data_IF_655768551903
#
_entry.id   IF_655768551903
#
_cell.length_a   1.000
_cell.length_b   1.000
_cell.length_c   1.000
_cell.angle_alpha   90.00
_cell.angle_beta   90.00
_cell.angle_gamma   90.00
#
_symmetry.space_group_name_H-M   'P 1'
#
loop_
_entity.id
_entity.type
_entity.pdbx_description
1 polymer ?
#
# COMPACT_ATOMS: atom_id res chain seq x y z
N UNK A 1 7.75 -65.09 8.03
CA UNK A 1 7.69 -64.19 6.57
C UNK A 1 6.34 -63.07 6.96
N UNK A 2 5.70 -63.17 7.83
CA UNK A 2 4.48 -62.31 7.51
C UNK A 2 4.85 -60.94 8.89
N UNK A 3 5.60 -60.92 9.40
CA UNK A 3 5.59 -59.43 10.25
C UNK A 3 5.89 -58.42 9.88
N UNK A 4 7.15 -58.71 8.56
CA UNK A 4 7.52 -57.73 7.63
C UNK A 4 6.76 -56.88 6.86
N UNK A 5 6.07 -57.17 6.03
CA UNK A 5 5.09 -56.51 5.66
C UNK A 5 4.08 -55.63 6.38
N UNK A 6 3.81 -55.93 7.43
CA UNK A 6 2.44 -55.26 8.12
C UNK A 6 3.49 -53.87 8.25
N UNK A 7 4.67 -54.07 8.84
CA UNK A 7 5.64 -52.66 8.96
C UNK A 7 5.74 -51.78 7.66
N UNK A 8 6.44 -52.51 6.99
CA UNK A 8 6.18 -51.56 5.45
C UNK A 8 4.51 -50.79 5.15
N UNK A 9 3.87 -51.72 5.54
CA UNK A 9 2.27 -50.96 4.87
C UNK A 9 1.83 -49.64 6.27
N UNK A 10 2.42 -50.15 7.08
CA UNK A 10 2.25 -49.29 8.10
C UNK A 10 3.50 -47.63 7.79
N UNK A 11 4.61 -47.80 7.39
CA UNK A 11 5.14 -46.87 6.94
C UNK A 11 4.31 -46.35 5.89
N UNK A 12 4.29 -47.12 4.74
CA UNK A 12 3.86 -46.17 4.28
C UNK A 12 2.99 -45.55 4.28
N UNK A 13 1.62 -46.24 4.83
CA UNK A 13 0.05 -45.51 5.18
C UNK A 13 0.57 -43.68 5.64
N UNK A 14 1.70 -44.20 6.98
CA UNK A 14 2.05 -42.95 7.69
C UNK A 14 2.59 -41.82 6.99
N UNK A 15 3.67 -42.05 6.16
CA UNK A 15 4.68 -41.18 5.36
C UNK A 15 3.06 -40.70 4.33
N UNK A 16 2.34 -41.43 3.56
CA UNK A 16 0.87 -41.06 2.67
C UNK A 16 -0.11 -39.52 3.24
N UNK A 17 -0.25 -39.92 4.67
CA UNK A 17 -0.84 -38.98 5.74
C UNK A 17 0.15 -37.82 5.88
N UNK A 18 1.62 -37.80 6.55
CA UNK A 18 2.36 -36.96 6.46
C UNK A 18 1.95 -35.89 5.37
N UNK A 19 2.09 -36.35 3.94
CA UNK A 19 2.83 -36.14 2.68
C UNK A 19 1.27 -35.28 2.29
N UNK A 20 0.04 -35.97 2.88
CA UNK A 20 -1.51 -35.09 2.21
C UNK A 20 -1.48 -33.91 3.73
N UNK A 21 -1.34 -34.06 5.01
CA UNK A 21 -1.29 -32.66 5.57
C UNK A 21 -0.33 -31.82 5.39
N UNK A 22 0.84 -32.03 4.81
CA UNK A 22 1.72 -30.91 4.33
C UNK A 22 1.27 -30.07 2.94
N UNK A 23 0.73 -31.06 2.30
CA UNK A 23 -0.07 -30.36 0.62
C UNK A 23 -0.91 -29.55 1.44
N UNK A 24 -1.99 -29.77 2.11
CA UNK A 24 -3.35 -28.95 3.05
C UNK A 24 -2.56 -27.80 3.65
N UNK A 25 -1.32 -27.79 4.18
CA UNK A 25 -0.85 -26.55 4.74
C UNK A 25 -0.44 -25.38 3.73
N UNK A 26 0.39 -25.96 2.53
CA UNK A 26 0.81 -24.91 1.12
C UNK A 26 -0.60 -24.92 1.04
N UNK A 27 -1.36 -25.39 0.70
CA UNK A 27 -2.93 -25.07 0.12
C UNK A 27 -3.14 -23.65 1.41
N UNK A 28 -3.25 -23.78 2.31
CA UNK A 28 -3.41 -22.83 3.20
C UNK A 28 -2.52 -21.64 3.08
N UNK A 29 -1.06 -21.53 3.51
CA UNK A 29 -0.51 -20.54 3.14
C UNK A 29 -0.67 -19.67 1.71
N UNK A 30 -0.90 -20.57 0.80
CA UNK A 30 -1.31 -19.96 -0.71
C UNK A 30 -2.61 -19.16 -0.84
N UNK A 31 -3.58 -19.79 0.22
CA UNK A 31 -4.90 -19.24 0.24
C UNK A 31 -4.78 -18.05 1.27
N UNK A 32 -4.28 -17.90 2.18
CA UNK A 32 -3.95 -16.76 2.89
C UNK A 32 -3.41 -15.63 2.51
N UNK A 33 -2.38 -15.98 1.57
CA UNK A 33 -0.89 -15.24 0.82
C UNK A 33 -2.85 -14.21 -0.62
N UNK A 34 -2.97 -14.98 -1.23
CA UNK A 34 -3.82 -14.55 -1.82
C UNK A 34 -5.12 -13.96 -1.31
N UNK A 35 -5.83 -13.99 0.15
CA UNK A 35 -6.17 -13.08 0.50
C UNK A 35 -5.45 -11.85 1.54
N UNK A 36 -4.41 -11.27 0.63
CA UNK A 36 -3.64 -10.42 1.50
C UNK A 36 -3.25 -10.75 3.07
N UNK A 37 -3.54 -11.69 4.02
CA UNK A 37 -3.14 -11.98 5.12
C UNK A 37 -1.60 -13.25 5.30
N UNK A 38 -0.30 -11.84 4.86
CA UNK A 38 0.68 -11.76 5.14
C UNK A 38 1.28 -12.52 5.66
N UNK A 39 0.38 -11.97 7.34
CA UNK A 39 1.69 -12.40 8.48
C UNK A 39 0.93 -13.74 8.87
N UNK A 40 -0.11 -14.52 8.60
CA UNK A 40 -0.86 -15.82 8.58
C UNK A 40 -0.33 -16.87 8.09
N UNK A 41 0.21 -16.35 6.42
CA UNK A 41 0.64 -17.01 5.09
C UNK A 41 2.38 -17.25 6.00
N UNK A 42 2.71 -16.00 6.02
CA UNK A 42 4.07 -16.02 6.60
C UNK A 42 4.44 -17.00 7.53
N UNK A 43 4.07 -17.59 8.76
CA UNK A 43 4.02 -18.40 9.91
C UNK A 43 3.93 -19.55 8.91
N UNK A 44 2.45 -19.95 8.38
CA UNK A 44 2.57 -21.37 7.62
C UNK A 44 3.94 -21.65 6.70
N UNK A 45 4.24 -20.83 5.69
CA UNK A 45 5.44 -20.60 5.17
C UNK A 45 6.53 -21.33 6.27
N UNK A 46 6.62 -20.96 7.21
CA UNK A 46 7.81 -20.84 7.70
C UNK A 46 7.82 -22.86 8.68
N UNK A 47 6.49 -22.45 8.63
CA UNK A 47 6.19 -23.93 9.23
C UNK A 47 6.67 -25.18 8.23
N UNK A 48 6.07 -24.88 6.73
CA UNK A 48 6.48 -25.64 5.97
C UNK A 48 8.03 -25.47 5.48
N UNK A 49 8.93 -24.58 5.71
CA UNK A 49 10.26 -24.98 5.57
C UNK A 49 11.13 -25.59 6.41
N UNK A 50 10.13 -25.70 7.85
CA UNK A 50 11.01 -26.07 9.12
C UNK A 50 10.67 -27.89 9.23
N UNK A 51 9.33 -28.34 8.27
CA UNK A 51 9.05 -29.66 7.62
C UNK A 51 10.32 -29.87 6.80
N UNK A 52 10.81 -29.27 6.18
CA UNK A 52 11.26 -29.38 4.94
C UNK A 52 10.43 -29.97 3.30
N UNK A 53 8.98 -29.58 3.30
CA UNK A 53 7.99 -29.72 2.32
C UNK A 53 8.10 -28.60 1.59
N UNK A 54 8.32 -28.76 0.16
CA UNK A 54 8.43 -27.89 -0.52
C UNK A 54 9.59 -26.72 0.05
N UNK A 55 10.54 -26.55 0.76
CA UNK A 55 10.70 -25.62 1.38
C UNK A 55 11.39 -24.67 0.44
N UNK A 56 11.62 -24.60 -1.09
CA UNK A 56 12.22 -23.92 -1.55
C UNK A 56 11.30 -22.66 -2.11
N UNK A 57 9.63 -23.56 -2.67
CA UNK A 57 9.14 -22.85 -2.96
C UNK A 57 8.44 -21.58 -1.78
N UNK A 58 8.21 -22.34 -0.56
CA UNK A 58 8.02 -21.67 0.69
C UNK A 58 8.90 -20.32 1.19
N UNK A 59 10.16 -20.67 0.70
CA UNK A 59 11.09 -19.61 0.88
C UNK A 59 10.74 -18.62 0.14
N UNK A 60 10.71 -18.72 -1.21
CA UNK A 60 10.19 -17.40 -2.21
C UNK A 60 8.92 -16.90 -1.74
N UNK A 61 7.95 -17.70 -1.31
CA UNK A 61 6.88 -17.23 -0.95
C UNK A 61 7.05 -16.73 0.57
N UNK A 62 7.54 -17.02 1.89
CA UNK A 62 7.66 -15.84 2.31
C UNK A 62 8.56 -14.80 2.42
N UNK A 63 9.18 -14.60 1.43
CA UNK A 63 10.31 -13.47 0.90
C UNK A 63 9.47 -12.36 0.32
N UNK A 64 7.85 -12.79 -0.16
CA UNK A 64 7.33 -11.70 -0.88
C UNK A 64 6.13 -11.58 -0.02
N UNK A 65 5.91 -11.96 0.69
CA UNK A 65 5.06 -11.87 2.46
C UNK A 65 6.04 -11.01 3.00
N UNK A 66 7.23 -10.79 3.26
CA UNK A 66 8.00 -9.89 4.15
C UNK A 66 8.04 -8.44 3.32
N UNK A 67 8.09 -8.30 1.95
CA UNK A 67 7.84 -7.75 0.55
C UNK A 67 6.68 -6.74 1.22
N UNK A 68 5.43 -7.50 1.30
CA UNK A 68 4.36 -6.91 1.18
C UNK A 68 3.89 -6.01 2.27
N UNK A 69 4.45 -6.96 3.23
CA UNK A 69 4.47 -6.41 4.72
C UNK A 69 5.20 -5.27 4.85
N UNK A 70 5.97 -4.39 3.87
CA UNK A 70 6.79 -3.45 4.22
C UNK A 70 7.70 -3.76 5.06
N UNK A 71 8.32 -5.01 5.60
CA UNK A 71 9.30 -5.63 6.22
C UNK A 71 11.04 -5.55 5.19
N UNK A 72 12.06 -4.70 4.58
CA UNK A 72 12.68 -4.82 4.00
C UNK A 72 13.77 -5.94 4.50
N UNK A 73 14.15 -5.85 5.90
CA UNK A 73 15.44 -6.25 6.42
C UNK A 73 14.84 -7.80 6.54
N UNK A 74 13.46 -8.21 6.82
CA UNK A 74 13.23 -9.80 6.25
C UNK A 74 13.28 -10.32 5.60
N UNK A 75 12.65 -9.67 4.30
CA UNK A 75 12.70 -9.62 2.75
C UNK A 75 14.09 -9.59 2.11
N UNK A 76 15.18 -8.97 2.67
CA UNK A 76 16.50 -9.24 2.28
C UNK A 76 17.46 -10.70 2.60
N UNK A 77 16.89 -10.84 3.87
CA UNK A 77 16.72 -11.93 4.67
C UNK A 77 16.67 -13.55 3.57
N UNK A 78 15.26 -13.61 2.89
CA UNK A 78 14.53 -14.47 2.76
C UNK A 78 14.99 -14.51 1.06
N UNK A 79 14.97 -13.64 0.03
CA UNK A 79 15.11 -13.21 -1.10
C UNK A 79 16.66 -13.78 -1.50
N UNK A 80 17.34 -13.69 -0.25
CA UNK A 80 18.94 -13.74 -0.30
C UNK A 80 18.96 -15.83 -0.67
N UNK A 81 18.28 -15.94 0.09
CA UNK A 81 18.24 -17.77 0.28
C UNK A 81 17.52 -18.06 -1.17
N UNK A 82 16.26 -17.40 -1.54
CA UNK A 82 15.53 -17.75 -3.03
C UNK A 82 16.61 -17.34 -4.23
N UNK A 83 17.30 -16.30 -4.41
CA UNK A 83 18.14 -16.68 -5.43
C UNK A 83 19.18 -17.38 -5.27
N UNK A 84 19.42 -18.14 -4.44
CA UNK A 84 20.54 -19.32 -4.39
C UNK A 84 20.15 -20.76 -5.17
N UNK A 85 18.59 -20.74 -5.14
CA UNK A 85 18.07 -21.99 -5.49
C UNK A 85 17.71 -22.16 -7.15
N UNK A 86 18.40 -23.66 -7.53
CA UNK A 86 18.42 -23.91 -9.14
C UNK A 86 17.27 -23.80 -9.50
N UNK A 87 17.18 -22.83 -11.51
CA UNK A 87 16.02 -22.25 -11.83
C UNK A 87 14.62 -21.47 -11.03
N UNK A 88 15.61 -19.86 -10.56
CA UNK A 88 15.02 -19.45 -10.11
C UNK A 88 14.30 -18.03 -11.11
N UNK A 89 13.18 -17.79 -10.78
CA UNK A 89 12.32 -16.82 -12.07
C UNK A 89 13.27 -15.50 -11.52
N UNK A 90 13.65 -15.41 -13.41
CA UNK A 90 14.21 -13.77 -13.11
C UNK A 90 13.69 -12.80 -11.88
N UNK A 91 12.34 -12.88 -12.11
CA UNK A 91 12.11 -11.51 -11.50
C UNK A 91 12.52 -11.46 -9.70
N UNK A 92 12.73 -13.00 -9.46
CA UNK A 92 13.45 -12.63 -7.63
C UNK A 92 14.61 -11.69 -7.71
N UNK A 93 15.57 -12.00 -8.80
CA UNK A 93 16.37 -10.64 -8.84
C UNK A 93 16.13 -9.40 -8.61
N UNK A 94 15.00 -9.28 -9.55
CA UNK A 94 14.53 -7.55 -9.08
C UNK A 94 14.13 -7.28 -7.61
N UNK A 95 13.45 -8.24 -7.42
CA UNK A 95 12.98 -8.85 -6.28
C UNK A 95 13.36 -7.91 -4.73
N UNK A 96 15.02 -9.14 -4.94
CA UNK A 96 15.75 -8.75 -3.98
C UNK A 96 16.58 -7.45 -4.12
N UNK A 97 16.73 -6.51 -5.09
CA UNK A 97 17.24 -5.61 -5.56
C UNK A 97 16.56 -4.45 -5.06
N UNK A 98 15.43 -4.55 -4.92
CA UNK A 98 14.17 -3.98 -4.44
C UNK A 98 13.67 -3.68 -2.87
N UNK A 99 14.52 -5.14 -2.29
CA UNK A 99 14.31 -5.33 -0.62
C UNK A 99 15.73 -4.48 -0.10
N UNK A 100 16.59 -4.70 -1.11
CA UNK A 100 18.24 -4.12 -0.88
C UNK A 100 18.07 -2.83 -0.89
N UNK A 101 17.58 -2.01 -1.64
CA UNK A 101 17.29 -0.43 -1.62
C UNK A 101 16.48 -0.10 -0.41
N UNK A 102 15.02 -1.35 -0.16
CA UNK A 102 14.70 -0.90 1.23
C UNK A 102 15.67 -0.38 2.13
N UNK A 103 16.30 -1.26 2.83
CA UNK A 103 17.91 -1.09 3.39
C UNK A 103 19.26 -0.43 3.58
N UNK A 104 18.77 0.21 2.14
CA UNK A 104 19.52 1.47 1.42
C UNK A 104 20.99 1.13 0.95
N UNK A 105 21.15 -0.54 0.79
CA UNK A 105 21.97 -0.92 0.45
C UNK A 105 22.23 -1.22 -1.21
N UNK A 106 22.11 0.12 -1.13
CA UNK A 106 22.11 0.51 -3.19
C UNK A 106 23.00 0.03 -3.60
N UNK A 107 24.65 -0.01 -3.37
CA UNK A 107 25.17 -0.98 -4.38
C UNK A 107 25.35 -2.34 -4.54
N UNK A 108 24.62 -3.45 -3.96
CA UNK A 108 24.14 -4.55 -4.09
C UNK A 108 23.14 -4.77 -5.34
N UNK A 109 22.09 -3.63 -4.65
CA UNK A 109 20.98 -3.80 -5.63
C UNK A 109 21.35 -3.70 -6.50
N UNK A 110 21.98 -2.55 -6.79
CA UNK A 110 22.65 -2.47 -8.54
C UNK A 110 22.83 -3.56 -8.99
N UNK A 111 24.32 -4.37 -8.29
CA UNK A 111 24.51 -5.51 -9.28
C UNK A 111 23.46 -6.75 -9.59
N UNK A 112 22.17 -6.72 -8.42
CA UNK A 112 20.74 -7.57 -8.75
C UNK A 112 20.00 -7.53 -9.52
N UNK A 113 19.84 -5.86 -9.70
CA UNK A 113 19.11 -5.41 -11.09
C UNK A 113 19.82 -5.49 -12.25
N UNK A 114 21.45 -5.88 -12.50
CA UNK A 114 22.02 -5.86 -13.54
C UNK A 114 21.80 -7.50 -13.81
N UNK A 115 21.94 -8.29 -12.75
CA UNK A 115 21.59 -9.64 -13.02
C UNK A 115 19.96 -9.57 -13.98
N UNK A 116 18.99 -9.41 -12.99
CA UNK A 116 17.75 -9.28 -13.71
C UNK A 116 17.69 -9.03 -15.56
N UNK A 117 18.48 -8.21 -15.70
CA UNK A 117 18.40 -7.67 -17.15
C UNK A 117 19.08 -8.77 -17.80
N UNK A 118 20.36 -9.03 -17.80
CA UNK A 118 20.86 -10.02 -18.12
C UNK A 118 20.28 -11.32 -18.08
N UNK A 119 19.43 -11.72 -17.42
CA UNK A 119 18.45 -12.67 -17.28
C UNK A 119 17.05 -12.61 -18.49
N UNK A 120 17.16 -11.40 -19.22
CA UNK A 120 15.51 -11.05 -20.02
C UNK A 120 14.54 -9.86 -19.65
N UNK A 121 15.00 -10.11 -17.96
CA UNK A 121 14.05 -8.91 -17.22
C UNK A 121 14.49 -7.32 -17.87
N UNK A 122 13.24 -6.94 -18.24
CA UNK A 122 12.88 -5.47 -18.66
C UNK A 122 13.49 -4.32 -17.47
N UNK A 123 14.07 -3.79 -17.76
CA UNK A 123 14.30 -2.50 -16.89
C UNK A 123 13.69 -1.00 -17.27
N UNK A 124 12.83 -0.69 -17.62
CA UNK A 124 12.48 0.19 -18.38
C UNK A 124 13.36 1.68 -18.07
N UNK A 125 13.44 1.65 -16.69
CA UNK A 125 14.34 3.29 -16.00
C UNK A 125 16.04 2.91 -15.68
N UNK A 126 16.24 2.00 -16.94
CA UNK A 126 17.84 1.89 -17.37
C UNK A 126 19.12 2.97 -16.42
N UNK A 127 18.40 4.46 -16.29
CA UNK A 127 19.01 5.39 -15.50
C UNK A 127 19.71 5.53 -14.19
N UNK A 128 18.83 4.18 -13.18
CA UNK A 128 19.16 3.84 -12.07
C UNK A 128 20.85 3.21 -12.13
N UNK A 129 21.15 1.82 -13.27
CA UNK A 129 21.89 1.39 -13.79
C UNK A 129 23.18 2.20 -14.11
N UNK A 130 22.79 3.11 -14.98
CA UNK A 130 23.55 4.08 -16.07
C UNK A 130 24.48 5.12 -15.08
N UNK A 131 23.40 5.68 -13.90
CA UNK A 131 24.09 6.44 -13.35
C UNK A 131 24.68 6.35 -12.25
N UNK A 132 25.72 6.18 -12.14
CA UNK A 132 26.33 5.69 -10.83
C UNK A 132 26.74 6.58 -10.07
N UNK A 133 26.52 7.93 -10.00
CA UNK A 133 26.19 9.02 -9.32
C UNK A 133 24.92 9.17 -8.85
N UNK A 134 23.61 8.48 -9.10
CA UNK A 134 22.24 8.70 -8.98
C UNK A 134 22.49 8.87 -7.39
N UNK A 135 22.56 8.00 -6.41
CA UNK A 135 22.50 7.95 -5.21
C UNK A 135 23.36 9.37 -4.50
N UNK A 136 24.19 9.56 -5.32
CA UNK A 136 25.00 10.62 -4.19
C UNK A 136 24.63 11.61 -4.36
N UNK A 137 24.38 12.31 -5.87
CA UNK A 137 23.24 13.45 -6.45
C UNK A 137 22.00 13.68 -5.83
N UNK A 138 21.15 12.72 -5.05
CA UNK A 138 19.87 12.51 -4.46
C UNK A 138 20.69 12.79 -3.21
N UNK A 139 21.60 12.50 -2.35
CA UNK A 139 21.77 13.06 -0.67
C UNK A 139 22.81 13.80 -1.07
N UNK A 140 23.59 14.69 -1.80
CA UNK A 140 24.14 15.67 -1.93
C UNK A 140 23.56 17.26 -2.74
N UNK A 141 22.21 16.76 -3.03
CA UNK A 141 21.22 18.08 -2.94
C UNK A 141 20.69 18.76 -2.23
N UNK A 142 21.11 19.99 -2.51
CA UNK A 142 20.12 20.76 -1.85
C UNK A 142 18.71 20.62 -1.00
N UNK A 143 18.31 20.23 0.27
CA UNK A 143 16.86 19.99 0.21
C UNK A 143 16.42 21.23 0.45
N UNK A 144 15.04 20.73 -0.50
CA UNK A 144 13.89 21.50 -1.04
C UNK A 144 12.66 21.35 0.29
N UNK A 145 12.34 20.95 1.17
CA UNK A 145 11.45 20.29 2.07
C UNK A 145 12.28 19.87 3.09
N UNK A 146 12.10 20.21 4.50
CA UNK A 146 11.95 19.74 5.54
C UNK A 146 11.05 18.98 5.97
N UNK A 147 11.57 18.08 6.90
CA UNK A 147 11.03 16.85 7.00
C UNK A 147 10.55 17.44 8.62
N UNK A 148 9.10 17.08 9.14
CA UNK A 148 9.25 17.38 10.69
C UNK A 148 8.36 15.88 11.41
N UNK A 149 8.62 15.57 12.28
CA UNK A 149 7.90 14.56 13.71
C UNK A 149 6.84 15.56 13.88
N UNK A 150 5.80 15.03 14.02
CA UNK A 150 4.67 15.42 14.93
C UNK A 150 4.78 14.53 15.86
N UNK A 151 4.00 15.85 17.31
CA UNK A 151 4.79 15.00 18.64
C UNK A 151 3.39 14.11 19.11
N UNK A 152 2.55 13.54 18.29
CA UNK A 152 1.88 12.63 18.13
C UNK A 152 1.82 11.64 17.16
N UNK A 153 2.62 11.03 16.69
CA UNK A 153 3.11 10.21 15.90
C UNK A 153 2.89 8.91 16.91
N UNK A 154 2.88 7.57 16.52
CA UNK A 154 2.73 6.64 17.39
C UNK A 154 3.51 5.66 17.05
N UNK A 155 3.61 4.12 17.70
CA UNK A 155 3.91 3.14 17.37
C UNK A 155 3.75 2.75 16.38
N UNK A 156 2.32 2.45 15.52
CA UNK A 156 1.69 1.81 14.37
C UNK A 156 1.98 2.85 13.61
N UNK A 157 1.16 2.55 12.21
CA UNK A 157 0.96 3.46 10.84
C UNK A 157 0.64 4.66 11.17
N UNK A 158 1.15 5.79 11.04
CA UNK A 158 0.46 7.04 11.11
C UNK A 158 1.20 7.61 9.30
N UNK A 159 -0.51 8.29 8.48
CA UNK A 159 0.00 8.65 7.42
C UNK A 159 -0.98 9.16 6.76
N UNK A 160 -0.65 9.97 6.21
CA UNK A 160 -1.76 11.31 4.93
C UNK A 160 -2.38 11.83 5.82
N UNK A 161 -1.44 12.85 6.18
CA UNK A 161 -1.47 14.14 7.11
C UNK A 161 -1.90 15.04 5.94
N UNK A 162 -3.71 15.78 6.49
CA UNK A 162 -3.88 16.77 5.84
C UNK A 162 -4.25 17.99 6.59
N UNK A 163 -3.92 19.45 6.57
CA UNK A 163 -4.11 20.16 6.82
C UNK A 163 -5.31 21.84 6.60
N UNK A 164 -6.25 21.40 7.37
CA UNK A 164 -6.81 22.25 7.40
C UNK A 164 -7.21 23.23 8.68
N UNK A 165 -7.30 24.74 8.22
CA UNK A 165 -7.26 25.92 9.14
C UNK A 165 -5.97 25.61 10.62
N UNK A 166 -6.36 25.56 11.71
CA UNK A 166 -5.66 25.17 12.64
C UNK A 166 -5.63 23.79 13.01
N UNK A 167 -6.21 22.49 12.26
CA UNK A 167 -6.33 21.47 12.50
C UNK A 167 -4.87 20.17 11.91
N UNK A 168 -4.71 19.58 11.78
CA UNK A 168 -4.23 18.34 11.12
C UNK A 168 -5.00 17.24 11.28
N UNK A 169 -5.55 16.50 10.31
CA UNK A 169 -6.27 15.31 10.27
C UNK A 169 -4.99 14.37 9.61
N UNK A 170 -5.51 12.92 9.87
CA UNK A 170 -4.44 12.37 9.55
C UNK A 170 -5.24 10.70 10.18
N UNK A 171 -4.56 9.38 9.46
CA UNK A 171 -4.77 8.64 9.62
C UNK A 171 -3.96 7.72 10.34
N UNK A 172 -4.20 6.85 11.17
CA UNK A 172 -3.93 5.99 12.36
C UNK A 172 -4.17 4.43 12.61
N UNK A 173 -3.45 3.62 12.48
CA UNK A 173 -3.99 2.60 13.34
C UNK A 173 -3.82 2.04 14.80
N UNK A 174 -3.60 3.09 15.53
CA UNK A 174 -3.43 3.41 16.55
C UNK A 174 -4.77 3.00 17.43
N UNK A 175 -5.42 2.28 18.38
CA UNK A 175 -6.53 1.76 18.82
C UNK A 175 -6.42 2.65 20.06
N UNK A 176 -7.69 3.56 20.12
CA UNK A 176 -7.50 4.55 21.48
C UNK A 176 -8.81 4.18 22.22
N UNK A 177 -8.70 2.52 22.27
CA UNK A 177 -9.68 2.01 23.69
C UNK A 177 -10.93 1.31 23.21
N UNK A 178 -11.16 0.17 22.43
CA UNK A 178 -12.16 -0.60 22.09
C UNK A 178 -11.54 -1.87 22.72
N UNK A 179 -12.15 -2.47 23.44
CA UNK A 179 -11.88 -3.74 23.64
C UNK A 179 -11.80 -4.97 23.00
N UNK A 180 -12.28 -5.04 21.95
CA UNK A 180 -12.00 -5.87 21.09
C UNK A 180 -11.09 -4.97 19.47
N UNK A 181 -9.76 -5.48 19.16
CA UNK A 181 -9.25 -5.30 18.58
C UNK A 181 -9.64 -5.80 17.09
N UNK A 182 -9.80 -5.35 16.09
CA UNK A 182 -9.74 -6.08 14.85
C UNK A 182 -8.50 -5.99 14.29
N UNK A 183 -7.66 -6.79 14.41
CA UNK A 183 -6.45 -6.98 13.43
C UNK A 183 -6.49 -7.21 12.38
N UNK A 184 -5.91 -6.09 11.46
CA UNK A 184 -5.97 -6.17 9.85
C UNK A 184 -4.60 -7.41 9.64
N UNK A 185 -5.25 -8.66 9.00
CA UNK A 185 -4.17 -9.99 8.36
C UNK A 185 -2.57 -9.29 7.58
N UNK A 186 -2.66 -8.80 6.97
CA UNK A 186 -1.94 -8.00 6.42
C UNK A 186 -0.75 -7.44 7.54
N UNK A 187 -0.11 -6.74 8.21
CA UNK A 187 0.25 -6.64 8.84
C UNK A 187 0.02 -6.32 10.57
N UNK A 188 -0.67 -7.12 10.96
CA UNK A 188 -0.96 -7.52 12.31
C UNK A 188 -1.20 -6.36 13.28
N UNK A 189 -1.52 -4.93 12.45
CA UNK A 189 -2.03 -3.17 13.74
C UNK A 189 -3.69 -3.63 13.34
N UNK A 190 -3.90 -2.72 14.33
CA UNK A 190 -5.66 -2.57 14.22
C UNK A 190 -5.98 -2.03 12.83
N UNK A 191 -7.20 -2.22 12.77
CA UNK A 191 -7.29 -1.20 11.51
C UNK A 191 -7.39 0.55 11.61
N UNK A 192 -7.11 0.92 10.27
CA UNK A 192 -6.86 2.23 10.57
C UNK A 192 -8.42 3.26 10.35
N UNK A 193 -8.25 4.58 11.28
CA UNK A 193 -9.36 5.30 11.82
C UNK A 193 -8.53 6.79 11.41
N UNK A 194 -9.35 7.73 11.17
CA UNK A 194 -9.23 8.74 10.68
C UNK A 194 -9.36 9.77 11.94
N UNK A 195 -7.72 10.55 12.40
CA UNK A 195 -7.83 11.50 13.54
C UNK A 195 -7.78 12.94 13.21
N UNK A 196 -7.84 13.35 14.27
CA UNK A 196 -7.77 15.17 14.20
C UNK A 196 -6.85 15.73 15.43
N UNK A 197 -6.13 16.31 15.58
CA UNK A 197 -5.31 17.41 16.12
C UNK A 197 -5.10 18.56 15.91
N UNK A 198 -5.15 19.51 16.93
CA UNK A 198 -4.70 20.85 16.72
C UNK A 198 -3.08 21.09 16.22
N UNK A 199 -2.77 22.26 15.64
CA UNK A 199 -1.26 22.36 15.35
C UNK A 199 -0.81 23.19 16.43
N UNK A 200 -1.47 24.09 17.19
CA UNK A 200 -1.12 24.28 18.27
C UNK A 200 -0.30 23.68 19.45
N UNK A 201 -0.40 22.24 19.42
CA UNK A 201 -0.40 21.52 20.42
C UNK A 201 -1.53 21.55 21.88
N UNK A 202 -2.13 22.51 22.06
CA UNK A 202 -3.16 23.00 22.97
C UNK A 202 -4.25 21.86 22.60
N UNK A 203 -4.61 20.67 22.83
CA UNK A 203 -5.92 20.17 22.81
C UNK A 203 -6.80 20.39 23.32
N UNK A 204 -7.61 21.31 22.65
CA UNK A 204 -9.11 21.62 23.83
C UNK A 204 -10.14 20.44 23.51
N UNK A 205 -9.40 19.37 23.19
CA UNK A 205 -10.46 17.93 22.92
C UNK A 205 -9.90 17.04 24.42
N UNK A 206 -11.11 17.58 25.32
CA UNK A 206 -10.99 16.58 26.50
C UNK A 206 -10.91 15.37 26.68
N UNK A 207 -10.08 14.32 27.40
CA UNK A 207 -9.02 13.47 27.21
C UNK A 207 -8.13 13.07 26.39
N UNK A 208 -7.93 12.94 25.59
CA UNK A 208 -6.66 12.70 24.67
C UNK A 208 -7.41 12.01 23.04
N UNK A 209 -8.58 11.69 23.43
CA UNK A 209 -9.23 11.26 21.93
C UNK A 209 -9.18 12.10 20.77
N UNK A 210 -8.20 11.55 20.13
CA UNK A 210 -8.08 12.75 18.38
C UNK A 210 -9.23 12.17 17.44
N UNK A 211 -9.91 10.67 18.36
CA UNK A 211 -10.92 10.14 16.98
C UNK A 211 -11.50 10.98 16.18
N UNK A 212 -11.78 11.15 14.84
CA UNK A 212 -12.50 11.95 14.09
C UNK A 212 -14.15 11.95 14.36
N UNK A 213 -14.99 12.71 14.68
CA UNK A 213 -16.45 12.25 15.32
C UNK A 213 -17.38 12.46 13.86
N UNK A 214 -18.23 11.64 14.17
CA UNK A 214 -19.53 11.26 13.10
C UNK A 214 -19.24 10.22 12.69
N UNK A 215 -19.69 9.94 11.46
CA UNK A 215 -20.16 8.48 10.82
C UNK A 215 -18.94 7.81 10.04
N UNK A 216 -17.45 8.53 9.91
CA UNK A 216 -16.58 8.77 8.87
C UNK A 216 -15.67 7.45 8.91
N UNK A 217 -15.56 7.26 10.33
CA UNK A 217 -14.95 6.17 10.96
C UNK A 217 -15.68 4.89 11.52
N UNK A 218 -15.43 3.22 10.85
CA UNK A 218 -16.36 2.34 10.98
C UNK A 218 -15.26 1.70 11.90
N UNK A 219 -15.77 0.55 11.78
CA UNK A 219 -14.59 -1.05 11.91
C UNK A 219 -13.89 -1.47 11.45
N UNK A 220 -14.10 -0.86 9.82
CA UNK A 220 -12.65 -1.27 8.78
C UNK A 220 -12.07 -0.13 8.91
N UNK A 221 -10.88 0.07 7.68
CA UNK A 221 -10.35 0.81 7.28
C UNK A 221 -10.61 1.93 6.50
N UNK A 222 -10.60 3.53 7.09
CA UNK A 222 -10.70 4.18 6.85
C UNK A 222 -9.42 5.20 6.44
N UNK A 223 -9.31 5.86 5.04
CA UNK A 223 -7.76 6.28 4.80
C UNK A 223 -7.53 8.10 4.61
N UNK A 224 -7.02 8.22 3.51
CA UNK A 224 -6.67 9.98 3.41
C UNK A 224 -7.70 10.33 2.73
N UNK A 225 -7.60 11.40 3.57
CA UNK A 225 -8.88 12.72 3.20
C UNK A 225 -8.24 13.57 1.90
N UNK A 226 -9.48 14.39 1.91
CA UNK A 226 -9.65 15.97 1.42
C UNK A 226 -11.06 16.80 2.02
N UNK A 227 -10.09 18.02 2.70
CA UNK A 227 -11.76 18.99 2.69
C UNK A 227 -11.65 20.01 1.86
N UNK A 228 -13.21 20.75 1.03
CA UNK A 228 -13.45 21.95 0.34
C UNK A 228 -13.03 23.28 1.19
N UNK A 229 -12.64 23.83 0.56
CA UNK A 229 -12.34 25.28 1.22
C UNK A 229 -13.02 25.89 1.95
N UNK A 230 -14.49 25.76 2.04
CA UNK A 230 -15.72 26.21 2.88
C UNK A 230 -15.92 25.48 4.16
N UNK A 231 -14.63 24.00 4.25
CA UNK A 231 -14.64 23.33 5.48
C UNK A 231 -15.88 22.31 5.65
N UNK A 232 -16.82 22.16 4.88
CA UNK A 232 -18.07 21.48 5.16
C UNK A 232 -18.23 20.31 4.28
N UNK A 233 -17.23 20.10 3.49
CA UNK A 233 -17.15 18.42 2.71
C UNK A 233 -16.25 17.94 2.26
N UNK A 234 -15.85 16.70 3.38
CA UNK A 234 -14.95 15.89 3.36
C UNK A 234 -15.06 14.71 1.81
N UNK A 235 -13.85 14.50 1.50
CA UNK A 235 -13.80 13.41 0.35
C UNK A 235 -12.83 12.71 1.37
N UNK A 236 -12.81 11.04 1.48
CA UNK A 236 -12.22 10.23 2.30
C UNK A 236 -12.20 8.68 1.68
N UNK A 237 -11.12 7.72 1.73
CA UNK A 237 -11.12 6.75 1.27
C UNK A 237 -11.82 5.75 2.39
N UNK A 238 -12.57 4.60 2.06
CA UNK A 238 -12.97 3.62 3.51
C UNK A 238 -12.99 2.10 2.57
N UNK A 239 -12.85 0.83 3.04
CA UNK A 239 -13.75 -0.45 2.64
C UNK A 239 -14.74 -0.10 2.24
N UNK A 240 -15.23 -0.67 1.18
CA UNK A 240 -16.66 -0.59 0.64
C UNK A 240 -17.51 -1.21 1.63
N UNK A 241 -17.78 -0.41 2.75
CA UNK A 241 -18.92 -1.03 4.47
C UNK A 241 -19.68 0.15 3.97
N UNK A 242 -21.11 -0.04 3.58
CA UNK A 242 -22.16 0.48 4.01
C UNK A 242 -23.48 -0.12 4.16
N UNK A 243 -24.05 0.48 4.43
CA UNK A 243 -25.25 0.26 5.91
C UNK A 243 -25.38 -1.44 6.82
N UNK A 244 -23.69 -1.30 7.29
CA UNK A 244 -23.52 -2.54 7.97
C UNK A 244 -23.39 -3.81 7.18
N UNK A 245 -23.09 -3.69 5.89
CA UNK A 245 -22.61 -4.55 5.19
C UNK A 245 -20.88 -4.40 4.10
N UNK A 246 -20.49 -5.29 4.86
CA UNK A 246 -18.79 -5.35 3.82
C UNK A 246 -18.82 -5.60 2.46
N UNK A 247 -18.51 -5.12 1.78
CA UNK A 247 -18.54 -5.13 -0.08
C UNK A 247 -17.69 -6.45 0.04
N UNK A 248 -17.84 -7.57 -0.89
CA UNK A 248 -16.73 -8.17 -1.38
C UNK A 248 -16.95 -8.41 -2.85
N UNK A 249 -15.47 -8.69 -3.20
CA UNK A 249 -15.57 -9.00 -5.16
C UNK A 249 -15.96 -10.58 -5.05
N UNK A 250 -15.71 -10.96 -6.43
CA UNK A 250 -16.21 -12.74 -6.78
C UNK A 250 -15.09 -13.36 -5.89
N UNK A 251 -13.58 -12.58 -5.58
CA UNK A 251 -12.36 -13.06 -4.91
C UNK A 251 -12.69 -13.17 -3.45
N UNK A 252 -13.43 -12.73 -2.81
CA UNK A 252 -13.75 -12.82 -1.55
C UNK A 252 -12.82 -11.31 -0.76
N UNK A 253 -12.31 -10.63 -1.93
CA UNK A 253 -11.76 -9.33 -1.43
C UNK A 253 -12.72 -7.74 -1.13
N UNK A 254 -12.25 -6.96 -0.58
CA UNK A 254 -12.92 -5.92 -0.07
C UNK A 254 -12.16 -4.76 -0.67
N UNK A 255 -12.67 -3.85 -2.11
CA UNK A 255 -12.21 -3.01 -2.05
C UNK A 255 -12.17 -1.57 -1.55
N UNK A 256 -11.18 -0.41 -1.86
CA UNK A 256 -11.40 0.91 -1.53
C UNK A 256 -12.47 1.12 -2.32
N UNK A 257 -13.38 2.13 -1.44
CA UNK A 257 -14.06 3.37 -2.39
C UNK A 257 -13.89 4.99 -1.83
N UNK A 258 -14.10 6.21 -2.76
CA UNK A 258 -14.26 6.86 -2.05
C UNK A 258 -15.59 7.23 -1.40
N UNK A 259 -15.98 7.92 -0.05
CA UNK A 259 -16.86 8.91 0.18
C UNK A 259 -16.68 10.09 0.46
N UNK A 260 -18.37 11.05 0.36
CA UNK A 260 -18.37 11.89 0.48
C UNK A 260 -18.96 12.43 1.84
N UNK A 261 -18.75 13.03 3.06
CA UNK A 261 -18.99 13.43 4.01
C UNK A 261 -19.31 14.77 4.12
N UNK A 262 -20.50 15.46 5.13
CA UNK A 262 -20.79 17.03 5.03
C UNK A 262 -20.24 17.09 6.73
N UNK A 263 -20.05 18.25 7.02
CA UNK A 263 -19.87 19.09 7.96
C UNK A 263 -21.40 19.31 9.07
N UNK A 264 -21.99 18.86 10.04
CA UNK A 264 -22.98 18.95 10.59
C UNK A 264 -22.52 18.79 11.86
N UNK A 265 -22.96 20.51 12.58
CA UNK A 265 -23.01 20.36 14.00
C UNK A 265 -21.47 19.94 14.48
N UNK A 266 -20.38 20.29 14.00
CA UNK A 266 -19.02 19.50 14.49
C UNK A 266 -19.20 18.34 14.23
N UNK A 267 -19.69 17.54 13.86
CA UNK A 267 -19.56 16.56 13.45
C UNK A 267 -19.69 15.51 11.60
N UNK A 268 -18.92 14.63 11.23
CA UNK A 268 -18.97 14.23 9.74
C UNK A 268 -20.29 13.43 9.47
N UNK A 269 -21.46 13.93 9.00
CA UNK A 269 -22.48 13.05 8.64
C UNK A 269 -22.64 12.93 7.11
N UNK A 270 -23.71 12.71 6.85
CA UNK A 270 -24.69 12.53 5.56
C UNK A 270 -23.33 12.16 4.74
N UNK A 271 -23.07 10.46 4.77
CA UNK A 271 -21.76 9.42 4.19
C UNK A 271 -22.83 9.33 2.65
N UNK A 272 -22.09 9.62 1.88
CA UNK A 272 -22.34 9.18 0.38
C UNK A 272 -21.36 8.82 -0.52
N UNK A 273 -21.33 7.50 -0.86
CA UNK A 273 -20.93 6.57 -1.63
C UNK A 273 -20.82 7.64 -3.39
N UNK A 274 -19.52 7.93 -3.82
CA UNK A 274 -19.41 8.88 -4.86
C UNK A 274 -19.68 7.36 -5.97
N UNK A 275 -20.51 8.39 -7.42
CA UNK A 275 -20.76 7.28 -8.47
C UNK A 275 -19.71 6.36 -9.41
N UNK A 276 -18.29 7.18 -9.40
CA UNK A 276 -17.41 6.60 -9.96
C UNK A 276 -17.13 5.72 -9.42
N UNK A 277 -17.12 4.81 -7.96
CA UNK A 277 -16.87 3.38 -7.63
C UNK A 277 -17.29 2.63 -8.29
N UNK A 278 -16.15 1.25 -7.81
CA UNK A 278 -16.63 0.52 -7.85
C UNK A 278 -16.66 -0.78 -7.22
N UNK A 279 -17.34 -2.44 -7.21
CA UNK A 279 -17.41 -3.47 -6.97
C UNK A 279 -16.09 -4.17 -7.20
N UNK A 280 -15.25 -3.72 -8.36
CA UNK A 280 -14.59 -4.83 -9.30
C UNK A 280 -13.22 -4.00 -9.20
N UNK A 281 -12.97 -2.66 -8.72
CA UNK A 281 -11.75 -2.46 -8.28
C UNK A 281 -11.71 -1.14 -7.38
N UNK A 282 -10.39 -1.11 -6.52
CA UNK A 282 -9.95 0.37 -5.69
C UNK A 282 -9.91 1.63 -6.16
N UNK A 283 -10.88 2.31 -5.72
CA UNK A 283 -10.73 4.27 -5.94
C UNK A 283 -10.25 4.47 -4.16
N UNK A 284 -9.04 4.85 -4.19
CA UNK A 284 -8.57 5.91 -2.94
C UNK A 284 -7.94 7.24 -3.00
N UNK A 285 -7.27 7.53 -2.18
CA UNK A 285 -6.23 8.42 -1.74
C UNK A 285 -7.19 9.67 -1.91
N UNK A 286 -8.35 10.11 -2.08
CA UNK A 286 -8.52 11.51 -2.84
C UNK A 286 -7.90 13.24 -3.05
N UNK A 287 -7.56 13.65 -3.81
CA UNK A 287 -7.18 15.31 -3.12
C UNK A 287 -7.74 16.01 -4.36
N UNK A 288 -8.21 16.90 -3.72
CA UNK A 288 -9.26 18.40 -4.42
C UNK A 288 -7.82 18.95 -5.15
N UNK A 289 -7.84 19.73 -5.83
CA UNK A 289 -7.04 20.71 -6.19
C UNK A 289 -7.62 21.45 -6.13
N UNK A 290 -6.43 23.10 -6.14
CA UNK A 290 -6.90 24.52 -5.49
C UNK A 290 -8.04 25.16 -5.64
N UNK A 291 -8.87 25.00 -7.07
CA UNK A 291 -10.11 25.40 -7.24
C UNK A 291 -11.47 25.19 -7.47
N UNK A 292 -11.04 23.66 -6.63
CA UNK A 292 -11.83 22.69 -6.59
C UNK A 292 -13.35 21.87 -7.85
N UNK A 293 -12.63 22.41 -9.00
CA UNK A 293 -12.88 21.88 -9.77
C UNK A 293 -12.39 20.41 -10.64
N UNK A 294 -11.33 19.96 -9.98
CA UNK A 294 -11.14 18.26 -10.00
C UNK A 294 -11.08 17.61 -8.68
N UNK A 295 -11.37 16.75 -8.57
CA UNK A 295 -11.10 15.56 -8.16
C UNK A 295 -9.98 14.38 -8.66
N UNK A 296 -8.51 14.80 -7.84
CA UNK A 296 -7.70 13.21 -8.45
C UNK A 296 -8.09 12.08 -6.95
N UNK A 297 -7.43 11.10 -7.71
CA UNK A 297 -7.28 9.74 -6.52
C UNK A 297 -6.39 8.64 -7.40
N UNK A 298 -5.89 7.80 -6.73
CA UNK A 298 -5.30 6.21 -7.14
C UNK A 298 -6.46 5.33 -7.28
N UNK A 299 -6.27 4.71 -8.41
CA UNK A 299 -7.04 3.29 -9.16
C UNK A 299 -6.60 2.42 -9.73
N UNK A 300 -6.89 1.18 -9.28
CA UNK A 300 -6.37 -0.42 -10.18
C UNK A 300 -7.13 -0.49 -10.80
N UNK A 301 -7.81 0.54 -11.59
CA UNK A 301 -9.30 0.35 -12.57
C UNK A 301 -8.58 -0.37 -14.16
N UNK A 302 -9.35 -1.17 -14.73
CA UNK A 302 -8.68 -1.62 -16.14
C UNK A 302 -8.62 -0.67 -16.89
N UNK A 303 -7.47 -0.91 -17.42
CA UNK A 303 -6.72 0.48 -18.62
C UNK A 303 -5.90 1.29 -17.92
N UNK A 304 -5.30 0.97 -17.10
CA UNK A 304 -4.48 1.70 -16.31
C UNK A 304 -2.86 1.51 -17.04
N UNK A 305 -1.92 2.07 -16.71
CA UNK A 305 -0.24 1.50 -16.94
C UNK A 305 0.04 0.73 -16.23
N UNK A 306 0.13 0.67 -14.86
CA UNK A 306 0.52 0.18 -14.15
C UNK A 306 -0.46 -0.81 -13.26
N UNK A 307 -0.29 -1.31 -11.63
CA UNK A 307 -0.76 -1.67 -10.97
C UNK A 307 -1.82 -0.68 -10.40
N UNK A 308 -1.62 0.36 -10.04
CA UNK A 308 -2.38 1.74 -9.29
C UNK A 308 -1.72 2.98 -10.11
N UNK A 309 -2.86 3.70 -10.73
CA UNK A 309 -2.53 4.83 -11.36
C UNK A 309 -2.99 6.16 -10.85
N UNK A 310 -2.39 7.48 -10.97
CA UNK A 310 -3.32 8.41 -10.40
C UNK A 310 -4.51 8.75 -11.82
N UNK A 311 -5.65 9.04 -11.59
CA UNK A 311 -6.84 9.56 -11.99
C UNK A 311 -6.92 10.72 -11.73
N UNK A 312 -8.13 11.62 -12.19
CA UNK A 312 -9.06 12.06 -12.08
C UNK A 312 -10.39 12.51 -12.60
N UNK A 313 -11.44 13.01 -11.70
CA UNK A 313 -12.86 13.70 -12.43
C UNK A 313 -12.74 14.84 -12.37
N UNK A 314 -13.27 15.61 -12.86
CA UNK A 314 -14.09 16.83 -12.92
C UNK A 314 -15.15 17.22 -12.37
N UNK A 315 -15.58 18.40 -11.69
CA UNK A 315 -16.12 18.48 -10.47
C UNK A 315 -17.00 19.77 -10.94
N UNK A 316 -18.51 19.39 -11.07
CA UNK A 316 -19.17 20.52 -11.68
C UNK A 316 -20.59 21.03 -11.17
N UNK A 317 -21.68 21.46 -11.60
CA UNK A 317 -22.86 21.77 -11.44
C UNK A 317 -23.91 20.81 -11.15
N UNK A 318 -23.65 19.55 -11.93
CA UNK A 318 -24.07 18.66 -12.57
C UNK A 318 -23.37 17.18 -11.63
N UNK A 319 -22.09 17.34 -11.44
CA UNK A 319 -22.06 16.49 -10.09
C UNK A 319 -20.42 15.76 -10.65
N UNK A 320 -20.14 14.82 -11.09
CA UNK A 320 -18.70 14.29 -11.06
C UNK A 320 -18.61 14.13 -12.49
N UNK A 321 -17.65 13.93 -13.45
CA UNK A 321 -17.10 13.39 -14.85
C UNK A 321 -17.11 12.58 -14.51
N UNK A 322 -16.37 11.40 -15.40
CA UNK A 322 -16.05 10.23 -16.22
C UNK A 322 -14.35 10.52 -15.62
N UNK A 323 -14.05 9.14 -14.46
CA UNK A 323 -12.58 9.04 -14.57
C UNK A 323 -11.80 9.36 -15.75
N UNK A 324 -10.89 10.22 -15.55
CA UNK A 324 -9.70 9.99 -16.88
C UNK A 324 -8.30 9.70 -15.88
N UNK A 325 -7.41 8.75 -16.57
CA UNK A 325 -6.22 8.67 -16.24
C UNK A 325 -5.06 9.57 -16.82
N UNK A 326 -4.13 9.98 -15.60
CA UNK A 326 -3.21 11.36 -16.13
C UNK A 326 -2.14 10.89 -17.55
N UNK A 327 -2.48 9.67 -17.12
CA UNK A 327 -1.69 8.71 -18.24
C UNK A 327 0.60 9.34 -18.33
N UNK A 328 1.34 9.22 -18.87
CA UNK A 328 2.39 9.58 -18.94
C UNK A 328 2.62 10.87 -18.74
N UNK A 329 3.63 11.69 -18.12
CA UNK A 329 4.68 11.34 -17.54
C UNK A 329 4.40 10.92 -16.13
N UNK A 330 3.14 11.07 -15.37
CA UNK A 330 2.83 10.82 -14.23
C UNK A 330 2.66 9.19 -13.58
N UNK A 331 1.75 8.78 -14.62
CA UNK A 331 1.69 7.01 -14.21
C UNK A 331 2.74 6.17 -14.67
N UNK A 332 3.19 5.24 -14.32
CA UNK A 332 4.27 4.13 -14.59
C UNK A 332 3.37 2.82 -15.20
N UNK A 333 4.55 1.58 -14.93
CA UNK A 333 3.97 0.49 -15.39
C UNK A 333 3.84 0.18 -13.79
N UNK A 334 4.43 1.14 -12.32
CA UNK A 334 4.14 0.06 -11.36
C UNK A 334 2.86 0.73 -10.26
N UNK A 335 3.03 1.57 -9.62
CA UNK A 335 2.27 1.99 -8.31
C UNK A 335 2.28 3.70 -8.29
N UNK A 336 1.39 4.37 -8.96
CA UNK A 336 1.24 5.66 -7.77
C UNK A 336 0.09 6.28 -7.43
N UNK A 337 0.18 6.66 -5.82
CA UNK A 337 -0.40 6.70 -4.66
C UNK A 337 -0.29 7.78 -4.11
N UNK A 338 -1.32 8.36 -2.82
CA UNK A 338 -1.82 9.25 -1.90
C UNK A 338 -0.97 11.10 -3.20
N UNK A 339 -1.77 11.06 -4.53
CA UNK A 339 -2.31 12.63 -4.76
C UNK A 339 -2.25 13.68 -3.37
N UNK A 340 -1.37 14.73 -3.77
CA UNK A 340 -1.55 15.85 -3.21
C UNK A 340 -1.52 16.74 -4.34
N UNK A 341 -2.27 17.93 -4.05
CA UNK A 341 -1.81 18.97 -4.90
C UNK A 341 -1.89 20.16 -3.75
N UNK A 342 -0.34 20.99 -3.86
CA UNK A 342 0.18 22.17 -3.18
C UNK A 342 -0.88 23.35 -3.86
N UNK A 343 -0.73 24.24 -2.62
CA UNK A 343 -1.42 25.80 -3.00
C UNK A 343 -0.50 26.28 -4.53
N UNK A 344 0.67 25.57 -5.08
CA UNK A 344 0.79 26.47 -5.88
C UNK A 344 0.34 25.83 -7.59
N UNK A 345 -0.43 24.54 -7.20
CA UNK A 345 -1.52 23.80 -8.32
C UNK A 345 -0.12 22.75 -8.37
N UNK A 346 1.22 22.61 -8.26
CA UNK A 346 1.81 21.14 -7.86
C UNK A 346 1.12 19.92 -7.99
N UNK A 347 1.08 18.54 -8.32
CA UNK A 347 0.71 17.63 -7.82
C UNK A 347 2.15 16.79 -7.53
N UNK A 348 1.87 16.69 -6.29
CA UNK A 348 2.62 14.97 -5.78
C UNK A 348 2.12 13.92 -5.62
N UNK A 349 3.05 13.15 -5.71
CA UNK A 349 2.37 11.36 -5.23
C UNK A 349 3.31 10.92 -4.73
N UNK A 350 2.87 9.41 -4.37
CA UNK A 350 4.19 8.51 -4.04
C UNK A 350 4.00 7.06 -5.32
N UNK A 351 5.16 6.96 -5.56
CA UNK A 351 5.54 5.81 -6.37
C UNK A 351 6.63 5.29 -6.12
N UNK A 352 6.40 3.44 -6.63
CA UNK A 352 7.61 2.81 -6.96
C UNK A 352 7.96 2.51 -8.44
N UNK A 353 7.37 3.20 -9.00
CA UNK A 353 7.67 3.05 -10.51
C UNK A 353 8.84 4.22 -11.12
N UNK A 354 8.33 5.54 -10.61
CA UNK A 354 9.79 6.19 -10.96
C UNK A 354 11.21 6.13 -10.18
N UNK A 355 11.97 6.85 -10.87
CA UNK A 355 13.27 6.46 -10.36
C UNK A 355 13.25 7.30 -8.93
N UNK A 356 13.72 6.72 -7.82
CA UNK A 356 14.10 6.78 -6.33
C UNK A 356 14.63 6.09 -5.87
N UNK A 357 14.79 6.20 -4.04
CA UNK A 357 15.24 5.72 -3.27
C UNK A 357 14.90 3.78 -2.83
N UNK A 358 14.20 3.72 -3.15
CA UNK A 358 13.53 2.57 -2.94
C UNK A 358 12.23 1.99 -1.59
N UNK A 359 11.35 1.34 -2.20
CA UNK A 359 9.72 1.70 -1.64
C UNK A 359 8.88 2.32 -2.52
N UNK A 360 8.28 3.34 -1.40
CA UNK A 360 7.67 4.73 -2.13
C UNK A 360 8.24 5.54 -2.15
N UNK A 361 8.27 6.07 -2.73
CA UNK A 361 9.38 7.83 -2.60
C UNK A 361 8.35 8.74 -3.14
N UNK A 362 8.40 9.83 -2.43
CA UNK A 362 7.61 11.02 -3.01
C UNK A 362 8.16 12.02 -4.37
N UNK A 363 7.24 12.18 -5.13
CA UNK A 363 7.70 12.37 -6.61
C UNK A 363 6.94 14.06 -6.48
N UNK A 364 7.10 15.33 -7.29
CA UNK A 364 6.31 16.47 -7.21
C UNK A 364 6.39 16.35 -9.19
N UNK A 365 5.56 17.05 -9.68
CA UNK A 365 5.00 17.58 -11.23
C UNK A 365 5.89 18.15 -11.03
N UNK A 366 6.33 18.83 -12.81
CA UNK A 366 6.93 19.56 -13.31
C UNK A 366 5.65 20.28 -13.90
N UNK A 367 4.59 21.14 -14.72
CA UNK A 367 4.39 21.65 -15.53
C UNK A 367 5.07 22.66 -16.59
N UNK A 368 4.57 22.75 -18.08
CA UNK A 368 4.63 23.94 -18.57
C UNK A 368 3.98 25.24 -18.56
N UNK A 369 4.38 25.95 -19.38
CA UNK A 369 3.61 27.13 -19.87
C UNK A 369 1.85 27.24 -19.93
N UNK A 370 1.28 26.14 -20.35
CA UNK A 370 0.13 25.74 -20.61
C UNK A 370 -0.81 24.87 -19.61
N UNK A 371 0.16 24.55 -17.94
CA UNK A 371 0.04 23.75 -16.95
C UNK A 371 -0.04 22.14 -17.46
N UNK A 372 0.60 21.82 -18.52
CA UNK A 372 0.58 20.57 -18.89
C UNK A 372 1.68 20.17 -18.33
N UNK A 373 1.47 19.13 -17.34
CA UNK A 373 2.64 18.17 -16.87
C UNK A 373 3.68 17.60 -17.78
N UNK A 374 4.91 18.11 -17.79
CA UNK A 374 5.79 17.65 -18.86
C UNK A 374 6.58 16.27 -17.92
N UNK A 375 7.09 16.62 -16.44
CA UNK A 375 8.09 15.41 -15.90
C UNK A 375 7.20 15.35 -14.12
N UNK A 376 7.85 14.57 -13.67
CA UNK A 376 7.30 13.80 -12.08
C UNK A 376 8.80 13.81 -12.09
#
# INVERSE_FOLDING_TARGET
MKLKNYTLNGIVFVLSMAAFSQSGLQKKADTLFNKFSFVDAANVYKELISKKYNADYATRQLADCYAYMRNPDSAVVYYKKAIEQPNIPNQYYYNYAQALRGVKNYKESRVWLKRFEETGGNIKDSNFLKDGDFINNIFNAKPQYFLMDFNFNSKYSDFGPYEKDKNIYFVSSKDEGVSSKHIYGWNEEPFLDIYVKSKSGTDSIPNGKSKLKGDVNTVYHEGPLTISKDGKTMYFSRNDFNKQVLGRTNKGLTNLKIYKATLVDGKWENIEELPFNSDSYSISHPALNSDETKLYFSSDMPGGLGGVDIYYVDINSNGYGTPQNLGRPVNTNKNESFPFINSEGVLFLASDGHLGLGLLDIFGTVTDETDKIISV
#
